data_IF_888764871880
#
_entry.id   IF_888764871880
#
_cell.length_a   1.000
_cell.length_b   1.000
_cell.length_c   1.000
_cell.angle_alpha   90.00
_cell.angle_beta   90.00
_cell.angle_gamma   90.00
#
_symmetry.space_group_name_H-M   'P 1'
#
loop_
_entity.id
_entity.type
_entity.pdbx_description
1 polymer ?
#
# COMPACT_ATOMS: atom_id res chain seq x y z
N UNK A 1 4.49 15.53 -33.23
CA UNK A 1 4.94 14.55 -32.08
C UNK A 1 3.42 14.54 -31.61
N UNK A 2 2.81 13.16 -31.98
CA UNK A 2 1.47 13.01 -31.71
C UNK A 2 1.49 12.46 -30.71
N UNK A 3 1.07 13.45 -29.10
CA UNK A 3 0.97 12.50 -27.61
C UNK A 3 -0.14 11.42 -28.18
N UNK A 4 0.58 10.28 -27.71
CA UNK A 4 0.34 8.94 -27.40
C UNK A 4 -1.04 8.76 -26.20
N UNK A 5 -2.56 8.95 -26.75
CA UNK A 5 -3.54 9.24 -25.66
C UNK A 5 -2.80 7.54 -24.49
N UNK A 6 -2.36 8.06 -23.60
CA UNK A 6 -2.49 6.45 -23.12
C UNK A 6 -4.07 6.04 -22.47
N UNK A 7 -4.34 5.48 -23.50
CA UNK A 7 -5.80 5.25 -22.83
C UNK A 7 -5.92 3.41 -22.15
N UNK A 8 -6.13 3.32 -21.09
CA UNK A 8 -6.58 2.71 -19.71
C UNK A 8 -6.81 1.15 -20.60
N UNK A 9 -6.81 0.99 -21.80
CA UNK A 9 -6.86 -0.10 -22.23
C UNK A 9 -5.47 -1.21 -23.00
N UNK A 10 -4.64 -0.32 -22.69
CA UNK A 10 -3.38 -1.44 -23.39
C UNK A 10 -2.30 -1.33 -22.40
N UNK A 11 -2.07 -2.87 -21.91
CA UNK A 11 -0.75 -3.11 -21.63
C UNK A 11 0.31 -3.10 -23.08
N UNK A 12 1.23 -2.23 -22.34
CA UNK A 12 2.49 -2.61 -23.33
C UNK A 12 3.63 -3.66 -22.91
N UNK A 13 3.69 -4.46 -23.86
CA UNK A 13 4.92 -5.81 -23.99
C UNK A 13 5.66 -5.03 -24.58
N UNK A 14 6.90 -5.32 -23.70
CA UNK A 14 8.58 -4.91 -24.12
C UNK A 14 9.14 -5.88 -24.52
N UNK A 15 9.62 -6.54 -26.41
CA UNK A 15 9.93 -7.51 -26.48
C UNK A 15 11.68 -7.10 -26.78
N UNK A 16 13.02 -8.15 -26.51
CA UNK A 16 13.70 -7.56 -26.04
C UNK A 16 14.65 -8.92 -26.69
N UNK A 17 15.72 -9.31 -27.40
CA UNK A 17 16.78 -9.44 -27.96
C UNK A 17 17.64 -10.68 -26.43
N UNK A 18 18.39 -11.15 -27.01
CA UNK A 18 19.05 -12.38 -26.53
C UNK A 18 20.28 -11.50 -25.10
N UNK A 19 20.48 -9.81 -26.06
CA UNK A 19 21.30 -9.16 -25.32
C UNK A 19 20.32 -8.13 -24.32
N UNK A 20 19.29 -7.88 -24.44
CA UNK A 20 18.33 -7.60 -23.62
C UNK A 20 18.06 -5.90 -24.17
N UNK A 21 18.50 -5.85 -25.67
CA UNK A 21 18.32 -4.72 -26.34
C UNK A 21 16.74 -5.00 -26.79
N UNK A 22 15.82 -3.30 -26.54
CA UNK A 22 14.30 -3.24 -26.98
C UNK A 22 14.41 -3.50 -28.52
N UNK A 23 13.72 -4.74 -28.92
CA UNK A 23 13.72 -5.03 -30.37
C UNK A 23 12.34 -4.23 -31.00
N UNK A 24 11.25 -4.27 -30.11
CA UNK A 24 10.02 -3.47 -30.31
C UNK A 24 8.83 -3.37 -29.00
N UNK A 25 7.87 -2.23 -29.04
CA UNK A 25 6.92 -2.13 -28.33
C UNK A 25 5.57 -2.47 -28.86
N UNK A 26 4.49 -3.46 -27.95
CA UNK A 26 3.48 -4.38 -28.52
C UNK A 26 2.38 -3.46 -27.67
N UNK A 27 1.31 -2.92 -28.28
CA UNK A 27 0.32 -1.96 -27.59
C UNK A 27 -1.10 -3.29 -27.66
N UNK A 28 -2.08 -3.71 -27.06
CA UNK A 28 -2.91 -4.09 -27.06
C UNK A 28 -3.30 -5.30 -26.61
N UNK A 29 -4.43 -6.00 -26.63
CA UNK A 29 -5.07 -7.36 -25.77
C UNK A 29 -5.31 -8.05 -27.19
N UNK A 30 -5.30 -9.66 -27.52
CA UNK A 30 -5.81 -10.24 -28.46
C UNK A 30 -5.13 -9.69 -29.94
N UNK A 31 -5.86 -9.92 -30.95
CA UNK A 31 -5.36 -10.18 -32.28
C UNK A 31 -5.46 -8.82 -32.61
N UNK A 32 -6.15 -7.47 -32.03
CA UNK A 32 -5.43 -6.30 -32.43
C UNK A 32 -4.12 -5.33 -31.64
N UNK A 33 -2.81 -6.22 -32.08
CA UNK A 33 -1.70 -5.62 -31.61
C UNK A 33 -1.13 -4.49 -32.36
N UNK A 34 -0.68 -3.32 -31.94
CA UNK A 34 -0.25 -2.18 -32.26
C UNK A 34 1.54 -2.35 -31.70
N UNK A 35 2.17 -2.64 -32.88
CA UNK A 35 3.85 -2.64 -32.84
C UNK A 35 4.38 -1.27 -33.18
N UNK A 36 5.26 -0.98 -32.22
CA UNK A 36 5.72 0.26 -32.32
C UNK A 36 7.54 0.04 -32.62
N UNK A 37 8.28 0.40 -33.54
CA UNK A 37 9.95 0.29 -33.28
C UNK A 37 10.60 1.14 -32.16
N UNK A 38 11.62 1.34 -31.64
CA UNK A 38 12.36 1.42 -30.50
C UNK A 38 12.12 3.37 -30.87
N UNK A 39 12.83 3.40 -31.93
CA UNK A 39 12.53 5.06 -32.21
C UNK A 39 11.46 5.48 -32.11
N UNK A 40 10.31 4.94 -32.49
CA UNK A 40 8.88 5.83 -32.23
C UNK A 40 8.19 5.94 -30.50
N UNK A 41 9.33 5.30 -29.61
CA UNK A 41 8.61 5.06 -28.52
C UNK A 41 10.12 5.92 -27.49
N UNK A 42 9.54 6.78 -27.09
CA UNK A 42 10.66 7.54 -25.47
C UNK A 42 9.88 6.74 -24.44
N UNK A 43 10.43 6.11 -23.40
CA UNK A 43 10.58 5.28 -22.43
C UNK A 43 10.78 5.80 -21.16
N UNK A 44 10.16 6.58 -20.59
CA UNK A 44 11.12 6.78 -19.33
C UNK A 44 10.64 5.86 -18.12
N UNK A 45 11.32 6.04 -17.59
CA UNK A 45 11.86 4.66 -16.30
C UNK A 45 12.21 5.55 -15.11
N UNK A 46 12.47 5.16 -13.93
CA UNK A 46 12.73 5.25 -12.38
C UNK A 46 13.52 4.07 -12.15
N UNK A 47 14.73 3.98 -12.05
CA UNK A 47 15.17 2.69 -10.68
C UNK A 47 15.21 1.34 -11.53
N UNK A 48 15.52 1.43 -12.83
CA UNK A 48 15.29 0.20 -13.28
C UNK A 48 16.82 -1.06 -13.29
N UNK A 49 16.36 -1.87 -13.17
CA UNK A 49 17.20 -2.94 -12.92
C UNK A 49 17.61 -3.71 -14.52
N UNK A 50 19.26 -3.96 -14.71
CA UNK A 50 19.22 -4.82 -16.22
C UNK A 50 18.79 -5.34 -16.61
N UNK A 51 17.85 -6.40 -15.93
CA UNK A 51 17.25 -7.55 -16.15
C UNK A 51 15.91 -7.02 -16.39
N UNK A 52 15.19 -6.32 -16.15
CA UNK A 52 13.93 -5.45 -16.25
C UNK A 52 13.75 -4.55 -17.65
N UNK A 53 12.87 -4.80 -18.44
CA UNK A 53 12.50 -4.32 -18.89
C UNK A 53 11.83 -2.79 -18.69
N UNK A 54 11.16 -2.70 -17.54
CA UNK A 54 10.55 -1.58 -16.99
C UNK A 54 11.37 -1.14 -15.84
N UNK A 55 10.91 0.48 -15.64
CA UNK A 55 11.30 0.53 -14.24
C UNK A 55 10.94 -0.41 -13.42
N UNK A 56 11.78 -0.37 -11.23
CA UNK A 56 11.10 -0.89 -10.51
C UNK A 56 10.54 0.00 -9.88
N UNK A 57 8.79 -0.21 -9.60
CA UNK A 57 8.27 0.44 -9.01
C UNK A 57 8.87 0.81 -7.13
N UNK A 58 9.34 1.83 -6.64
CA UNK A 58 9.21 2.15 -5.70
C UNK A 58 8.42 1.33 -3.86
N UNK A 59 7.34 1.32 -4.72
CA UNK A 59 6.05 0.74 -3.64
C UNK A 59 6.59 -0.67 -3.72
N UNK A 60 7.26 -1.61 -4.46
CA UNK A 60 7.76 -2.90 -3.99
C UNK A 60 8.66 -3.09 -2.63
N UNK A 61 8.93 -2.10 -1.89
CA UNK A 61 9.89 -2.05 -0.94
C UNK A 61 8.85 -2.37 -0.12
N UNK A 62 7.75 -1.45 0.19
CA UNK A 62 6.81 -1.08 0.90
C UNK A 62 5.34 -2.45 0.71
N UNK A 63 5.73 -3.32 0.05
CA UNK A 63 4.25 -4.33 -0.56
C UNK A 63 3.83 -5.18 0.08
N UNK A 64 5.25 -5.56 1.12
CA UNK A 64 5.10 -6.91 1.87
C UNK A 64 4.66 -6.34 3.10
N UNK A 65 5.09 -5.22 3.79
CA UNK A 65 4.83 -4.83 4.84
C UNK A 65 2.84 -4.25 4.88
N UNK A 66 2.81 -3.91 3.57
CA UNK A 66 1.27 -3.47 3.19
C UNK A 66 0.46 -4.65 3.58
N UNK A 67 0.66 -5.54 2.94
CA UNK A 67 0.13 -6.93 3.42
C UNK A 67 -0.07 -7.49 4.51
N UNK A 68 0.80 -7.34 5.29
CA UNK A 68 0.80 -7.80 7.22
C UNK A 68 0.10 -6.72 7.34
N UNK A 69 -0.10 -5.12 7.35
CA UNK A 69 -0.35 -3.99 7.59
C UNK A 69 -2.05 -4.41 7.72
N UNK A 70 -2.33 -4.76 6.41
CA UNK A 70 -4.01 -5.01 6.08
C UNK A 70 -4.82 -6.84 7.27
N UNK A 71 -3.69 -7.23 7.03
CA UNK A 71 -3.81 -8.47 7.95
C UNK A 71 -4.14 -8.54 9.34
N UNK A 72 -3.14 -7.21 9.79
CA UNK A 72 -3.03 -7.04 11.15
C UNK A 72 -4.56 -6.13 11.01
N UNK A 73 -4.61 -5.22 10.07
CA UNK A 73 -6.40 -4.46 10.64
C UNK A 73 -7.58 -5.56 10.45
N UNK A 74 -7.20 -6.58 9.98
CA UNK A 74 -8.27 -7.46 9.64
C UNK A 74 -8.84 -8.16 10.56
N UNK A 75 -7.63 -8.83 11.37
CA UNK A 75 -7.53 -9.65 12.70
C UNK A 75 -8.15 -8.80 13.31
N UNK A 76 -7.57 -7.19 14.06
CA UNK A 76 -8.28 -6.49 14.87
C UNK A 76 -9.41 -6.30 14.51
N UNK A 77 -9.94 -5.86 13.30
CA UNK A 77 -11.72 -5.69 13.31
C UNK A 77 -12.29 -6.92 13.88
N UNK A 78 -12.06 -8.71 13.16
CA UNK A 78 -11.89 -9.62 13.74
C UNK A 78 -12.26 -10.08 15.71
N UNK A 79 -10.88 -9.24 16.20
CA UNK A 79 -11.17 -9.30 17.42
C UNK A 79 -12.03 -8.34 18.37
N UNK A 80 -12.64 -6.86 17.77
CA UNK A 80 -12.94 -5.77 18.22
C UNK A 80 -14.61 -6.70 18.28
N UNK A 81 -14.97 -7.52 16.70
CA UNK A 81 -16.20 -8.03 17.02
C UNK A 81 -16.26 -8.80 17.78
N UNK A 82 -15.39 -10.14 18.01
CA UNK A 82 -15.45 -10.95 19.51
C UNK A 82 -15.68 -10.15 20.67
N UNK A 83 -14.66 -9.30 20.90
CA UNK A 83 -15.43 -8.16 22.23
C UNK A 83 -16.92 -7.96 22.16
N UNK A 84 -17.45 -7.13 20.92
CA UNK A 84 -18.41 -6.70 21.06
C UNK A 84 -19.67 -7.52 20.91
N UNK A 85 -19.53 -9.10 20.75
CA UNK A 85 -20.49 -10.15 20.48
C UNK A 85 -19.86 -11.09 21.30
N UNK A 86 -19.40 -11.27 22.70
CA UNK A 86 -18.98 -11.91 23.52
C UNK A 86 -19.67 -13.24 23.08
N UNK A 87 -19.30 -14.67 22.85
CA UNK A 87 -19.51 -16.32 23.27
C UNK A 87 -19.94 -16.17 24.54
N UNK A 88 -20.87 -16.47 24.80
CA UNK A 88 -21.67 -17.08 26.48
C UNK A 88 -21.70 -18.33 26.50
N UNK A 89 -20.68 -18.57 27.46
CA UNK A 89 -20.76 -20.55 27.90
C UNK A 89 -22.03 -20.32 29.07
N UNK A 90 -23.03 -21.30 29.02
CA UNK A 90 -23.99 -21.69 29.68
C UNK A 90 -23.56 -22.86 30.71
N UNK A 91 -23.30 -23.01 31.99
CA UNK A 91 -22.97 -24.34 33.03
C UNK A 91 -23.98 -24.41 33.22
N UNK A 92 -24.88 -25.89 33.16
CA UNK A 92 -26.10 -25.97 33.69
C UNK A 92 -25.37 -27.48 34.95
N UNK A 93 -25.48 -27.09 35.86
CA UNK A 93 -24.96 -28.15 37.23
C UNK A 93 -23.84 -27.97 38.04
N UNK A 94 -23.56 -28.32 39.19
CA UNK A 94 -22.37 -28.14 40.25
C UNK A 94 -21.72 -29.51 39.83
N UNK A 95 -20.86 -29.91 39.56
CA UNK A 95 -20.30 -31.35 39.68
C UNK A 95 -19.22 -31.59 40.80
N UNK A 96 -19.69 -30.61 41.74
CA UNK A 96 -18.81 -30.86 42.92
C UNK A 96 -19.62 -31.03 43.95
N UNK A 97 -21.06 -31.06 43.84
CA UNK A 97 -22.02 -31.56 44.66
C UNK A 97 -22.45 -32.65 44.12
N UNK A 98 -22.11 -33.21 43.31
CA UNK A 98 -22.69 -34.49 42.24
C UNK A 98 -24.28 -33.98 41.28
N UNK A 99 -24.35 -32.94 41.15
CA UNK A 99 -25.45 -32.45 40.17
C UNK A 99 -25.10 -32.11 38.97
N UNK A 100 -25.56 -33.01 37.72
CA UNK A 100 -25.23 -33.00 36.89
C UNK A 100 -26.61 -32.64 36.07
N UNK A 101 -26.27 -31.79 35.09
CA UNK A 101 -27.87 -31.01 34.06
C UNK A 101 -28.18 -32.10 33.42
N UNK A 102 -29.58 -31.88 33.06
CA UNK A 102 -30.23 -32.98 32.53
C UNK A 102 -30.67 -32.62 31.15
N UNK A 103 -30.58 -33.24 30.08
CA UNK A 103 -30.53 -32.76 28.30
C UNK A 103 -32.12 -31.98 28.71
N UNK A 104 -32.93 -32.07 29.32
CA UNK A 104 -34.21 -31.39 29.44
C UNK A 104 -33.64 -29.87 29.95
N UNK A 105 -33.56 -29.67 31.12
CA UNK A 105 -32.71 -28.48 31.38
C UNK A 105 -31.56 -27.31 30.62
N UNK A 106 -31.55 -28.15 29.96
CA UNK A 106 -30.57 -27.58 28.88
C UNK A 106 -31.18 -27.49 27.66
N UNK A 107 -31.82 -28.11 26.81
CA UNK A 107 -33.24 -28.22 25.87
C UNK A 107 -33.79 -26.37 26.39
N UNK A 108 -34.19 -26.34 27.75
CA UNK A 108 -35.19 -25.45 28.38
C UNK A 108 -34.18 -24.02 28.58
N UNK A 109 -33.00 -24.42 28.92
CA UNK A 109 -32.53 -23.11 29.22
C UNK A 109 -32.18 -22.44 27.32
N UNK A 110 -31.48 -23.13 26.29
CA UNK A 110 -31.64 -22.78 25.07
C UNK A 110 -32.58 -22.01 24.64
N UNK A 111 -33.66 -22.61 24.82
CA UNK A 111 -35.14 -22.40 24.56
C UNK A 111 -35.10 -20.70 25.57
N UNK A 112 -35.14 -20.40 26.52
CA UNK A 112 -35.32 -18.81 26.84
C UNK A 112 -34.31 -18.11 26.72
N UNK A 113 -32.92 -18.44 26.19
CA UNK A 113 -31.85 -17.53 25.31
C UNK A 113 -32.91 -17.38 24.48
N UNK A 114 -33.12 -18.31 23.57
CA UNK A 114 -33.46 -17.81 21.97
C UNK A 114 -34.55 -17.36 21.94
N UNK A 115 -35.68 -17.14 23.23
CA UNK A 115 -36.70 -16.78 23.36
C UNK A 115 -37.16 -15.64 24.12
N UNK A 116 -35.54 -15.12 24.77
CA UNK A 116 -35.14 -13.71 25.87
C UNK A 116 -35.09 -12.61 25.01
N UNK A 117 -35.79 -11.49 25.90
CA UNK A 117 -35.57 -10.31 25.39
C UNK A 117 -34.18 -9.22 25.22
N UNK A 118 -34.18 -8.93 24.68
CA UNK A 118 -32.67 -7.77 23.59
C UNK A 118 -32.55 -7.39 24.78
N UNK A 119 -33.06 -6.98 26.15
CA UNK A 119 -32.62 -6.38 27.09
C UNK A 119 -31.59 -6.35 28.68
N UNK A 120 -30.69 -8.07 28.00
CA UNK A 120 -29.12 -8.75 28.75
C UNK A 120 -30.02 -8.95 29.90
N UNK A 121 -30.49 -8.73 30.36
CA UNK A 121 -30.93 -9.48 31.92
C UNK A 121 -31.73 -10.88 32.09
N UNK A 122 -30.73 -11.77 32.78
CA UNK A 122 -30.89 -12.84 32.66
C UNK A 122 -31.17 -13.06 34.32
N UNK A 123 -32.26 -13.90 34.77
CA UNK A 123 -32.21 -14.19 36.20
C UNK A 123 -31.97 -15.67 36.08
N UNK A 124 -31.34 -16.05 36.75
CA UNK A 124 -30.55 -17.14 36.82
C UNK A 124 -30.39 -17.79 38.01
N UNK A 125 -31.17 -19.40 38.48
CA UNK A 125 -30.65 -19.57 39.84
C UNK A 125 -28.94 -20.10 40.48
N UNK A 126 -29.14 -20.67 41.67
CA UNK A 126 -27.63 -20.85 41.77
C UNK A 126 -26.71 -22.22 40.96
N UNK A 127 -27.98 -23.09 40.14
CA UNK A 127 -27.16 -24.18 39.62
C UNK A 127 -26.78 -23.59 37.99
N UNK A 128 -26.71 -22.26 37.45
CA UNK A 128 -26.22 -21.94 36.49
C UNK A 128 -25.18 -20.85 36.54
N UNK A 129 -23.85 -21.18 35.56
CA UNK A 129 -22.88 -20.17 35.82
C UNK A 129 -23.10 -19.76 34.15
N UNK A 130 -23.16 -18.36 33.93
CA UNK A 130 -23.12 -17.99 32.94
C UNK A 130 -21.38 -17.18 32.67
N UNK A 131 -20.68 -17.51 31.71
CA UNK A 131 -19.31 -17.26 31.51
C UNK A 131 -19.17 -16.80 30.33
N UNK A 132 -18.81 -15.49 29.99
CA UNK A 132 -18.39 -14.70 28.43
C UNK A 132 -16.93 -15.05 28.28
N UNK A 133 -17.38 -15.80 27.40
CA UNK A 133 -15.62 -16.22 26.68
C UNK A 133 -15.54 -15.20 25.87
N UNK A 134 -13.75 -15.41 25.80
CA UNK A 134 -13.60 -14.18 24.89
C UNK A 134 -13.66 -12.62 25.66
N UNK A 135 -14.34 -12.52 26.38
CA UNK A 135 -14.03 -11.00 26.98
C UNK A 135 -13.39 -10.88 28.37
N UNK A 136 -12.67 -12.17 28.55
CA UNK A 136 -11.90 -12.07 29.81
C UNK A 136 -10.39 -11.69 29.30
N UNK A 137 -9.80 -11.66 28.67
CA UNK A 137 -8.53 -11.22 28.04
C UNK A 137 -8.16 -9.52 28.02
N UNK A 138 -7.48 -9.35 28.59
CA UNK A 138 -6.74 -8.15 28.83
C UNK A 138 -6.85 -7.55 26.82
N UNK A 139 -7.97 -6.56 26.73
CA UNK A 139 -7.63 -5.84 25.42
C UNK A 139 -6.41 -5.50 24.72
N UNK A 140 -5.70 -6.23 24.20
CA UNK A 140 -4.39 -6.73 23.67
C UNK A 140 -4.47 -5.52 22.81
N UNK A 141 -3.11 -4.51 23.50
CA UNK A 141 -2.64 -3.37 23.14
C UNK A 141 -2.40 -3.13 21.62
N UNK A 142 -3.02 -3.19 20.63
CA UNK A 142 -2.99 -3.37 19.28
C UNK A 142 -2.04 -1.76 18.37
N UNK A 143 -2.12 -0.83 19.20
CA UNK A 143 -1.62 0.57 18.08
C UNK A 143 -0.26 0.62 18.33
N UNK A 144 0.29 0.04 19.24
CA UNK A 144 2.06 -0.24 18.91
C UNK A 144 2.08 -1.01 17.60
N UNK A 145 1.50 -1.80 17.16
CA UNK A 145 1.94 -3.05 16.49
C UNK A 145 1.37 -2.58 15.16
N UNK A 146 0.48 -1.74 14.88
CA UNK A 146 -0.17 -0.81 13.82
C UNK A 146 0.83 0.25 13.74
N UNK A 147 1.15 1.24 14.44
CA UNK A 147 2.22 2.49 14.39
C UNK A 147 3.52 1.86 13.73
N UNK A 148 4.61 0.50 14.15
CA UNK A 148 5.25 -0.02 14.13
C UNK A 148 5.29 -0.13 12.22
N UNK A 149 4.17 -1.30 11.68
CA UNK A 149 3.83 -1.85 10.26
C UNK A 149 3.58 -0.56 9.66
N UNK A 150 2.98 0.98 10.58
CA UNK A 150 2.84 1.63 9.53
C UNK A 150 3.97 2.96 8.90
N UNK A 151 4.75 3.16 9.97
CA UNK A 151 6.04 3.27 10.01
C UNK A 151 7.06 2.70 9.18
N UNK A 152 6.97 1.83 9.06
CA UNK A 152 7.87 0.79 8.06
C UNK A 152 7.32 1.49 6.33
N UNK A 153 5.74 0.82 6.33
CA UNK A 153 5.65 1.61 4.72
C UNK A 153 6.01 3.10 4.81
N UNK A 154 6.00 3.92 5.67
CA UNK A 154 5.95 5.29 5.44
C UNK A 154 7.22 5.51 5.22
N UNK A 155 8.56 4.79 6.15
CA UNK A 155 10.44 4.54 5.53
C UNK A 155 10.53 3.81 4.12
N UNK A 156 9.57 2.95 3.73
CA UNK A 156 9.93 2.31 2.63
C UNK A 156 9.75 2.46 1.48
N UNK A 157 8.67 3.83 1.58
CA UNK A 157 7.99 5.06 0.66
C UNK A 157 8.94 6.04 0.76
N UNK A 158 9.76 6.06 1.64
CA UNK A 158 10.67 8.11 1.65
C UNK A 158 10.03 8.85 1.92
N UNK A 159 8.73 8.74 2.79
CA UNK A 159 7.44 9.11 3.17
C UNK A 159 7.71 9.69 4.96
N UNK A 160 7.87 10.93 5.59
CA UNK A 160 7.60 10.67 7.18
C UNK A 160 6.10 10.41 7.86
N UNK A 161 5.98 9.92 8.86
CA UNK A 161 4.88 9.68 9.59
C UNK A 161 4.62 11.43 10.07
N UNK A 162 5.48 12.39 10.51
CA UNK A 162 5.23 14.10 10.37
C UNK A 162 4.75 14.66 8.79
N UNK A 163 4.67 14.03 7.70
CA UNK A 163 4.20 14.95 6.87
C UNK A 163 2.91 14.18 6.83
N UNK A 164 2.31 13.13 7.11
CA UNK A 164 1.11 12.41 7.36
C UNK A 164 0.50 12.81 8.43
N UNK A 165 0.72 14.27 9.24
CA UNK A 165 0.01 14.42 10.39
C UNK A 165 0.33 13.83 11.80
N UNK A 166 0.74 13.09 11.88
CA UNK A 166 1.14 12.30 12.76
C UNK A 166 2.94 12.98 13.61
N UNK A 167 2.37 13.47 14.83
CA UNK A 167 3.41 14.13 15.41
C UNK A 167 4.61 13.93 15.25
N UNK A 168 5.75 14.99 15.43
CA UNK A 168 6.90 14.95 15.38
C UNK A 168 7.89 15.57 16.02
N UNK A 169 8.75 15.79 16.44
CA UNK A 169 9.02 17.18 16.66
C UNK A 169 9.70 17.77 15.37
N UNK A 170 9.83 19.36 15.59
CA UNK A 170 9.61 20.25 14.39
C UNK A 170 11.25 20.00 14.08
N UNK A 171 11.73 19.87 14.56
CA UNK A 171 13.47 19.45 14.09
C UNK A 171 13.71 18.25 12.97
N UNK A 172 12.72 17.01 13.60
CA UNK A 172 12.42 15.85 12.39
C UNK A 172 11.77 16.16 10.83
N UNK A 173 10.62 16.75 11.09
CA UNK A 173 10.26 17.38 10.14
C UNK A 173 11.04 18.13 8.54
N UNK A 174 12.05 19.01 9.22
CA UNK A 174 12.99 19.81 8.39
C UNK A 174 13.66 18.76 7.65
N UNK A 175 14.47 18.07 8.57
CA UNK A 175 15.34 16.71 7.60
C UNK A 175 14.54 16.36 7.06
N UNK A 176 13.43 15.71 7.09
CA UNK A 176 12.50 15.16 6.40
C UNK A 176 11.96 15.57 5.00
N UNK A 177 11.62 16.77 5.37
CA UNK A 177 11.36 17.74 3.60
C UNK A 177 12.42 17.97 3.31
N UNK A 178 13.74 17.77 3.62
CA UNK A 178 14.98 18.19 2.98
C UNK A 178 14.87 16.98 2.21
N UNK A 179 14.94 15.31 2.79
CA UNK A 179 15.01 14.46 1.60
C UNK A 179 13.92 14.13 1.01
N UNK A 180 12.77 14.38 1.29
CA UNK A 180 11.79 14.57 0.08
C UNK A 180 12.38 15.70 -0.88
N UNK A 181 12.54 17.01 -0.83
CA UNK A 181 12.94 18.08 -1.99
C UNK A 181 14.44 17.09 -2.47
N UNK A 182 15.48 16.38 -1.90
CA UNK A 182 16.19 15.59 -2.51
C UNK A 182 16.26 14.69 -3.72
N UNK A 183 14.67 13.91 -3.09
CA UNK A 183 14.03 13.00 -3.93
C UNK A 183 13.35 13.26 -5.55
N UNK A 184 12.72 14.34 -5.04
CA UNK A 184 12.17 15.05 -5.96
C UNK A 184 13.33 15.78 -6.82
N UNK A 185 14.40 16.39 -6.08
CA UNK A 185 15.00 16.57 -7.52
C UNK A 185 16.17 15.72 -8.20
N UNK A 186 16.68 14.45 -8.03
CA UNK A 186 16.77 13.30 -7.87
C UNK A 186 15.78 12.91 -9.31
N UNK A 187 14.37 12.48 -8.90
CA UNK A 187 13.19 12.59 -9.90
C UNK A 187 13.42 13.48 -11.24
N UNK A 188 13.15 14.99 -10.94
CA UNK A 188 14.05 16.08 -11.97
C UNK A 188 14.87 15.75 -13.13
N UNK A 189 15.60 16.01 -12.36
CA UNK A 189 17.37 15.38 -13.31
C UNK A 189 17.25 14.01 -13.74
N UNK A 190 16.76 12.70 -13.30
CA UNK A 190 16.79 12.28 -14.38
C UNK A 190 15.59 12.51 -15.46
N UNK A 191 14.43 13.36 -15.45
CA UNK A 191 13.36 13.19 -16.14
C UNK A 191 14.03 14.26 -17.22
N UNK A 192 14.71 15.54 -17.22
CA UNK A 192 15.57 16.54 -17.27
C UNK A 192 16.40 15.69 -18.42
N UNK A 193 17.49 14.69 -18.24
CA UNK A 193 18.29 13.98 -18.87
C UNK A 193 17.50 13.55 -19.67
N UNK A 194 16.23 12.24 -19.62
CA UNK A 194 15.38 12.24 -20.68
C UNK A 194 14.61 12.55 -22.16
N UNK A 195 14.60 14.30 -21.26
CA UNK A 195 13.87 14.99 -22.32
C UNK A 195 15.21 15.58 -23.08
N UNK A 196 16.33 15.99 -22.62
CA UNK A 196 17.24 16.22 -23.14
C UNK A 196 17.74 15.31 -24.23
N UNK A 197 18.34 14.01 -23.95
CA UNK A 197 18.78 13.12 -24.77
C UNK A 197 17.89 12.37 -26.08
N UNK A 198 16.23 12.36 -25.64
CA UNK A 198 15.74 12.00 -26.32
C UNK A 198 14.68 12.58 -27.45
N UNK A 199 14.21 14.05 -26.99
CA UNK A 199 13.68 14.48 -27.44
C UNK A 199 14.09 16.23 -27.86
N UNK A 200 15.29 16.47 -27.13
CA UNK A 200 15.80 17.93 -27.16
C UNK A 200 16.96 17.55 -28.33
N UNK A 201 17.73 16.41 -28.44
CA UNK A 201 18.85 15.78 -29.33
C UNK A 201 18.63 15.97 -30.54
N UNK A 202 17.22 15.06 -30.59
CA UNK A 202 16.15 14.69 -31.56
C UNK A 202 16.24 15.70 -32.45
N UNK A 203 14.94 16.96 -31.58
CA UNK A 203 14.78 18.02 -32.43
C UNK A 203 15.68 18.62 -33.10
N UNK A 204 17.25 18.81 -32.64
CA UNK A 204 18.29 19.63 -33.14
C UNK A 204 18.75 18.96 -34.23
N UNK A 205 19.04 17.60 -34.35
CA UNK A 205 19.70 17.04 -35.38
C UNK A 205 18.68 16.98 -36.70
N UNK A 206 17.01 16.86 -36.57
CA UNK A 206 16.06 17.13 -37.66
C UNK A 206 16.24 18.47 -37.95
N UNK A 207 16.71 19.74 -36.87
CA UNK A 207 16.83 21.14 -37.38
C UNK A 207 18.06 21.27 -38.24
N UNK A 208 19.06 20.58 -38.18
CA UNK A 208 20.08 20.38 -39.54
C UNK A 208 21.10 20.93 -37.72
N UNK A 209 20.97 21.09 -37.07
CA UNK A 209 22.15 21.45 -35.54
C UNK A 209 22.63 20.09 -35.03
N UNK A 210 24.23 20.25 -35.17
CA UNK A 210 24.90 19.50 -34.56
C UNK A 210 24.90 19.73 -32.79
N UNK A 211 23.74 18.73 -32.20
CA UNK A 211 23.79 18.80 -30.71
C UNK A 211 25.05 18.45 -29.88
N UNK A 212 26.53 18.19 -30.21
CA UNK A 212 27.08 18.11 -29.80
C UNK A 212 28.30 19.38 -30.18
N UNK A 213 27.72 20.17 -30.59
CA UNK A 213 28.36 21.81 -30.66
C UNK A 213 27.95 22.87 -29.46
N UNK A 214 28.88 22.84 -28.45
CA UNK A 214 28.96 24.03 -27.15
C UNK A 214 27.74 25.45 -27.27
N UNK A 215 27.63 25.43 -28.58
CA UNK A 215 26.61 26.42 -28.71
C UNK A 215 25.41 26.30 -29.14
N UNK A 216 25.42 24.77 -29.50
CA UNK A 216 23.77 24.36 -29.75
C UNK A 216 23.33 23.64 -28.82
N UNK A 217 24.10 23.45 -27.21
CA UNK A 217 23.83 22.50 -26.48
C UNK A 217 22.21 23.30 -25.61
N UNK A 218 21.11 22.53 -25.56
CA UNK A 218 19.88 23.04 -24.83
C UNK A 218 19.96 22.48 -23.70
N UNK A 219 20.00 23.10 -22.21
CA UNK A 219 19.84 22.33 -21.07
C UNK A 219 17.77 22.43 -20.55
N UNK A 220 17.01 21.43 -19.90
CA UNK A 220 16.10 21.55 -19.44
C UNK A 220 16.27 21.33 -18.23
N UNK A 221 15.93 22.83 -17.84
CA UNK A 221 15.68 23.19 -16.30
C UNK A 221 14.30 23.36 -15.87
N UNK A 222 14.06 22.29 -14.91
CA UNK A 222 12.68 22.46 -13.88
C UNK A 222 13.28 23.64 -13.00
N UNK A 223 11.50 24.62 -13.45
CA UNK A 223 11.73 25.47 -12.11
C UNK A 223 12.11 25.26 -10.26
N UNK A 224 12.90 25.74 -9.49
CA UNK A 224 13.44 25.22 -8.38
C UNK A 224 12.18 25.50 -7.57
N UNK A 225 11.67 24.73 -6.75
CA UNK A 225 10.94 24.46 -5.16
C UNK A 225 11.38 25.33 -4.69
N UNK A 226 10.99 26.48 -4.65
CA UNK A 226 11.73 27.33 -3.19
C UNK A 226 10.50 26.79 -2.05
N UNK A 227 11.28 26.59 -1.40
CA UNK A 227 10.99 26.22 0.32
C UNK A 227 11.31 27.42 0.66
N UNK A 228 9.73 28.41 0.76
CA UNK A 228 9.52 29.30 1.40
C UNK A 228 9.45 28.92 2.65
N UNK A 229 10.37 29.32 3.98
CA UNK A 229 10.52 29.12 5.08
C UNK A 229 9.51 30.30 5.70
N UNK A 230 8.27 30.28 6.11
CA UNK A 230 7.35 30.95 6.57
C UNK A 230 7.66 30.69 7.87
#
# INVERSE_FOLDING_TARGET
>A
IQGAELTHKGWIKIKRDKHGNILKYEQGMGGNKKQFKPEDVIHFYLDKDANNAFGTPRIIAALEDVKLLRKIEGNVTALIYRFAMPLYQWKIGIPEVGFQGTDEEIAKAKYEIESGSLDGVFITNEKTEIKAIGSEGTAMNMQPYLNYFENRVFSALGVSAAQMGRGGAKQDADSMEQQVHDTVKYIQRMMSEFIEKKILMELLLEGGFNPFDKNNYVDYVFEEISLETK
#
